data_IF_435491560476
#
_entry.id   IF_435491560476
#
_cell.length_a   1.000
_cell.length_b   1.000
_cell.length_c   1.000
_cell.angle_alpha   90.00
_cell.angle_beta   90.00
_cell.angle_gamma   90.00
#
_symmetry.space_group_name_H-M   'P 1'
#
loop_
_entity.id
_entity.type
_entity.pdbx_description
1 polymer ?
#
# COMPACT_ATOMS: atom_id res chain seq x y z
N UNK A 1 -14.00 -32.63 -8.46
CA UNK A 1 -15.39 -31.91 -9.18
C UNK A 1 -16.29 -32.04 -8.15
N UNK A 2 -16.16 -33.54 -6.88
CA UNK A 2 -17.33 -33.46 -6.02
C UNK A 2 -17.79 -32.08 -5.25
N UNK A 3 -17.03 -31.22 -4.91
CA UNK A 3 -17.13 -29.75 -4.40
C UNK A 3 -18.27 -28.91 -4.88
N UNK A 4 -17.55 -28.99 -6.47
CA UNK A 4 -18.55 -28.23 -7.43
C UNK A 4 -20.13 -28.80 -7.73
N UNK A 5 -20.07 -30.13 -7.62
CA UNK A 5 -21.56 -31.12 -7.85
C UNK A 5 -21.97 -30.23 -6.53
N UNK A 6 -21.76 -30.90 -5.64
CA UNK A 6 -22.59 -30.96 -4.17
C UNK A 6 -22.86 -29.29 -3.79
N UNK A 7 -21.80 -28.44 -4.56
CA UNK A 7 -22.10 -26.96 -4.11
C UNK A 7 -23.29 -26.67 -5.24
N UNK A 8 -23.44 -26.84 -6.76
CA UNK A 8 -24.52 -26.91 -7.92
C UNK A 8 -26.05 -27.23 -7.09
N UNK A 9 -25.63 -28.38 -6.35
CA UNK A 9 -26.98 -29.17 -6.22
C UNK A 9 -27.65 -28.47 -4.95
N UNK A 10 -27.26 -28.25 -3.86
CA UNK A 10 -27.65 -27.97 -2.65
C UNK A 10 -26.72 -26.44 -1.93
N UNK A 11 -25.81 -26.24 -2.73
CA UNK A 11 -25.26 -24.53 -2.24
C UNK A 11 -24.66 -24.97 -1.02
N UNK A 12 -24.51 -25.96 -0.60
CA UNK A 12 -23.01 -26.51 0.31
C UNK A 12 -21.77 -27.13 -0.55
N UNK A 13 -20.93 -26.87 -0.74
CA UNK A 13 -20.13 -27.36 -1.43
C UNK A 13 -19.37 -28.88 -0.47
N UNK A 14 -19.75 -28.72 0.81
CA UNK A 14 -18.76 -29.51 1.86
C UNK A 14 -19.28 -29.40 2.78
N UNK A 15 -19.25 -30.21 4.31
CA UNK A 15 -19.29 -29.62 5.71
C UNK A 15 -18.25 -29.00 6.02
N UNK A 16 -17.17 -29.08 5.37
CA UNK A 16 -16.10 -28.68 6.39
C UNK A 16 -15.15 -27.56 5.58
N UNK A 17 -16.22 -27.00 4.46
CA UNK A 17 -15.80 -25.92 3.94
C UNK A 17 -16.39 -24.87 4.71
N UNK A 18 -16.15 -23.29 5.31
CA UNK A 18 -16.86 -22.36 5.85
C UNK A 18 -16.96 -21.72 4.82
N UNK A 19 -18.27 -21.30 5.42
CA UNK A 19 -19.22 -20.11 5.01
C UNK A 19 -18.14 -18.85 4.72
N UNK A 20 -17.82 -18.09 3.43
CA UNK A 20 -16.97 -17.07 3.64
C UNK A 20 -17.84 -15.68 4.67
N UNK A 21 -16.32 -15.23 5.02
CA UNK A 21 -16.91 -14.40 6.13
C UNK A 21 -15.87 -13.37 5.97
N UNK A 22 -16.36 -11.95 5.60
CA UNK A 22 -15.67 -10.76 5.64
C UNK A 22 -14.58 -10.20 7.22
N UNK A 23 -14.94 -10.73 7.88
CA UNK A 23 -14.59 -10.59 9.69
C UNK A 23 -13.11 -11.77 9.78
N UNK A 24 -14.08 -13.13 9.42
CA UNK A 24 -13.32 -14.02 9.45
C UNK A 24 -11.79 -14.53 8.96
N UNK A 25 -12.74 -14.40 7.79
CA UNK A 25 -11.90 -14.63 6.63
C UNK A 25 -11.28 -15.97 5.81
N UNK A 26 -12.10 -16.95 6.26
CA UNK A 26 -11.45 -18.30 6.52
C UNK A 26 -11.66 -19.04 4.77
N UNK A 27 -10.56 -19.71 4.51
CA UNK A 27 -10.63 -20.53 3.17
C UNK A 27 -9.72 -21.37 3.00
N UNK A 28 -10.64 -22.47 2.35
CA UNK A 28 -10.41 -23.97 2.34
C UNK A 28 -8.97 -23.12 1.56
N UNK A 29 -8.09 -24.19 1.35
CA UNK A 29 -6.96 -24.51 0.59
C UNK A 29 -6.97 -25.77 -0.62
N UNK A 30 -7.07 -25.55 -1.80
CA UNK A 30 -7.52 -26.64 -2.65
C UNK A 30 -5.87 -27.08 -2.69
N UNK A 31 -5.56 -28.65 -2.74
CA UNK A 31 -3.92 -29.08 -3.30
C UNK A 31 -4.32 -30.59 -3.61
N UNK A 32 -2.77 -31.03 -3.75
CA UNK A 32 -2.95 -32.68 -3.94
C UNK A 32 -3.23 -33.34 -2.37
N UNK A 33 -2.97 -32.47 -1.33
CA UNK A 33 -3.43 -33.02 0.04
C UNK A 33 -4.77 -32.96 0.31
N UNK A 34 -5.71 -32.24 -0.24
CA UNK A 34 -7.71 -31.99 -0.38
C UNK A 34 -8.15 -33.28 -1.43
N UNK A 35 -7.18 -33.98 -2.13
CA UNK A 35 -7.56 -35.41 -2.90
C UNK A 35 -7.43 -36.56 -1.85
N UNK A 36 -5.97 -36.60 -0.93
CA UNK A 36 -6.10 -37.51 -0.13
C UNK A 36 -7.47 -37.12 1.20
N UNK A 37 -7.87 -36.32 0.94
CA UNK A 37 -9.17 -36.04 2.09
C UNK A 37 -8.63 -35.11 3.40
N UNK A 38 -7.23 -34.60 3.36
CA UNK A 38 -7.31 -33.30 4.08
C UNK A 38 -7.57 -32.17 4.27
N UNK A 39 -7.58 -31.73 4.89
CA UNK A 39 -8.52 -30.16 4.52
C UNK A 39 -7.96 -29.06 5.49
N UNK A 40 -7.15 -28.24 4.98
CA UNK A 40 -6.80 -27.52 5.58
C UNK A 40 -7.67 -25.89 4.99
N UNK A 41 -8.33 -25.75 6.55
CA UNK A 41 -8.35 -24.30 6.07
C UNK A 41 -7.51 -23.02 6.85
N UNK A 42 -7.70 -22.02 5.88
CA UNK A 42 -6.71 -20.93 6.59
C UNK A 42 -6.90 -19.79 6.49
N UNK A 43 -6.55 -18.81 7.31
CA UNK A 43 -7.19 -17.56 7.56
C UNK A 43 -6.10 -16.29 7.07
N UNK A 44 -7.18 -15.42 6.58
CA UNK A 44 -6.36 -14.17 6.02
C UNK A 44 -5.78 -14.49 4.84
N UNK A 45 -5.81 -15.37 3.92
CA UNK A 45 -4.72 -15.75 3.11
C UNK A 45 -3.61 -14.63 2.47
N UNK A 46 -4.34 -13.61 1.74
CA UNK A 46 -3.36 -12.77 1.69
C UNK A 46 -3.73 -11.23 2.36
N UNK A 47 -3.71 -11.66 3.73
CA UNK A 47 -4.18 -9.68 4.85
C UNK A 47 -3.12 -8.94 4.03
N UNK A 48 -1.70 -9.19 4.69
CA UNK A 48 -0.75 -8.16 4.47
C UNK A 48 -0.70 -7.55 3.25
N UNK A 49 -0.83 -8.46 1.76
CA UNK A 49 -0.59 -8.05 0.69
C UNK A 49 -1.86 -7.19 0.46
N UNK A 50 -3.32 -7.41 0.88
CA UNK A 50 -4.12 -6.92 0.81
C UNK A 50 -3.97 -5.14 1.34
N UNK A 51 -4.07 -5.40 2.44
CA UNK A 51 -3.54 -4.03 3.21
C UNK A 51 -2.65 -2.93 2.92
N UNK A 52 -0.98 -4.01 2.18
CA UNK A 52 -0.15 -3.31 1.51
C UNK A 52 -0.50 -2.38 0.06
N UNK A 53 -2.04 -3.08 -0.67
CA UNK A 53 -2.35 -2.57 -1.50
C UNK A 53 -2.95 -1.40 -1.01
N UNK A 54 -3.88 -1.62 -0.29
CA UNK A 54 -4.31 -0.24 0.36
C UNK A 54 -4.19 0.85 0.45
N UNK A 55 -2.95 0.36 1.26
CA UNK A 55 -1.63 1.49 1.88
C UNK A 55 -1.35 2.25 0.72
N UNK A 56 -0.99 1.53 -0.40
CA UNK A 56 -0.44 2.37 -1.40
C UNK A 56 -1.11 3.10 -2.61
N UNK A 57 -2.29 2.91 -2.78
CA UNK A 57 -3.59 3.27 -3.45
C UNK A 57 -4.01 4.14 -2.46
N UNK A 58 -3.90 4.47 -1.20
CA UNK A 58 -4.25 5.61 -0.65
C UNK A 58 -3.36 6.74 -0.70
N UNK A 59 -2.09 6.48 -0.44
CA UNK A 59 -0.70 7.33 -1.35
C UNK A 59 -0.58 7.51 -2.13
N UNK A 60 -1.07 7.01 -3.22
CA UNK A 60 -0.82 7.39 -4.84
C UNK A 60 -2.23 8.82 -4.99
N UNK A 61 -2.75 8.27 -4.71
CA UNK A 61 -4.32 9.37 -4.59
C UNK A 61 -3.94 10.85 -3.56
N UNK A 62 -3.48 10.84 -2.61
CA UNK A 62 -2.69 11.65 -1.63
C UNK A 62 -1.58 12.65 -2.55
N UNK A 63 -1.18 11.86 -3.71
CA UNK A 63 0.06 12.57 -3.80
C UNK A 63 -0.68 13.66 -5.07
N UNK A 64 -1.74 13.20 -5.61
CA UNK A 64 -2.08 13.69 -7.05
C UNK A 64 -2.55 15.01 -6.53
N UNK A 65 -3.45 15.18 -5.08
CA UNK A 65 -4.06 15.91 -4.37
C UNK A 65 -3.03 17.27 -4.22
N UNK A 66 -2.08 16.99 -3.90
CA UNK A 66 -0.78 17.72 -3.44
C UNK A 66 -0.08 18.52 -4.49
N UNK A 67 -0.68 17.79 -5.70
CA UNK A 67 0.23 18.51 -7.13
C UNK A 67 -1.05 19.31 -7.78
N UNK A 68 -2.41 19.04 -7.30
CA UNK A 68 -3.38 20.06 -7.82
C UNK A 68 -3.44 20.74 -6.87
N UNK A 69 -2.78 21.47 -5.84
CA UNK A 69 -2.91 22.74 -5.26
C UNK A 69 -2.04 23.88 -6.24
N UNK A 70 -2.47 24.73 -6.99
CA UNK A 70 -1.89 25.78 -7.55
C UNK A 70 -1.36 26.72 -6.70
N UNK A 71 0.21 26.79 -6.80
CA UNK A 71 1.02 28.01 -6.19
C UNK A 71 -0.01 29.55 -6.27
N UNK A 72 -0.28 29.67 -5.25
CA UNK A 72 -1.55 31.26 -5.22
C UNK A 72 -0.62 32.01 -6.21
N UNK A 73 -1.16 32.66 -6.94
CA UNK A 73 -0.21 33.59 -7.38
C UNK A 73 0.61 35.22 -6.13
N UNK A 74 1.44 34.91 -6.52
CA UNK A 74 2.41 35.98 -5.77
C UNK A 74 1.83 37.31 -5.44
N UNK A 75 0.81 37.74 -4.17
CA UNK A 75 0.21 39.13 -4.31
C UNK A 75 1.04 40.02 -4.80
N UNK A 76 0.43 41.04 -5.40
CA UNK A 76 1.41 42.01 -6.08
C UNK A 76 1.83 42.60 -5.10
N UNK A 77 2.87 42.67 -4.38
CA UNK A 77 3.66 44.18 -3.72
C UNK A 77 4.40 45.04 -4.64
N UNK A 78 3.42 45.91 -4.87
CA UNK A 78 3.72 47.08 -5.19
C UNK A 78 4.45 47.78 -4.27
N UNK A 79 6.01 47.39 -4.40
CA UNK A 79 6.73 48.72 -4.03
C UNK A 79 7.39 49.52 -4.52
N UNK A 80 7.46 50.45 -4.83
CA UNK A 80 8.09 51.64 -6.14
C UNK A 80 9.50 51.57 -5.04
N UNK A 81 10.93 51.17 -5.30
CA UNK A 81 12.28 51.82 -5.38
C UNK A 81 13.10 50.78 -5.98
N UNK A 82 13.95 51.65 -6.42
CA UNK A 82 15.25 51.44 -7.30
C UNK A 82 15.96 50.58 -6.61
N UNK A 83 16.66 49.75 -7.13
CA UNK A 83 18.00 49.38 -6.44
C UNK A 83 18.81 48.13 -6.15
N UNK A 84 19.51 47.37 -7.62
CA UNK A 84 20.14 46.08 -7.16
C UNK A 84 20.31 44.88 -6.88
N UNK A 85 19.51 44.19 -7.37
CA UNK A 85 19.63 42.36 -7.35
C UNK A 85 21.12 42.15 -6.81
N UNK A 86 21.32 41.82 -6.05
CA UNK A 86 22.29 40.38 -5.32
C UNK A 86 21.63 39.41 -5.07
N UNK A 87 22.13 38.31 -6.16
CA UNK A 87 22.24 36.91 -5.82
C UNK A 87 21.30 36.05 -4.80
N UNK A 88 20.37 35.23 -4.86
CA UNK A 88 19.67 34.13 -4.62
C UNK A 88 21.10 33.10 -3.67
N UNK A 89 20.87 33.17 -2.49
CA UNK A 89 21.84 32.07 -1.80
C UNK A 89 20.57 30.75 -2.01
N UNK A 90 20.78 30.11 -2.51
CA UNK A 90 20.38 28.06 -2.65
C UNK A 90 21.65 27.21 -2.78
N UNK A 91 21.96 27.11 -1.94
CA UNK A 91 22.81 26.07 -1.56
C UNK A 91 22.43 24.96 -0.07
N UNK A 92 22.22 23.72 -0.54
CA UNK A 92 22.05 22.61 0.08
C UNK A 92 21.73 22.19 2.09
N UNK A 93 21.21 21.36 2.18
CA UNK A 93 20.83 20.88 3.36
C UNK A 93 20.28 19.31 2.81
N UNK A 94 20.69 18.83 1.58
CA UNK A 94 21.01 17.25 1.96
C UNK A 94 22.19 16.42 1.70
N UNK A 95 23.16 16.80 1.63
CA UNK A 95 24.76 16.48 1.68
C UNK A 95 25.09 15.69 2.71
N UNK A 96 24.69 15.80 4.00
CA UNK A 96 24.64 15.55 5.53
C UNK A 96 24.50 14.31 5.64
N UNK A 97 23.33 14.01 5.22
CA UNK A 97 23.11 12.23 5.74
C UNK A 97 24.21 11.45 5.13
N UNK A 98 24.62 11.27 4.34
CA UNK A 98 25.21 10.08 3.51
C UNK A 98 26.51 9.84 4.10
N UNK A 99 27.21 10.78 4.57
CA UNK A 99 28.54 11.20 5.48
C UNK A 99 28.29 10.82 7.24
N UNK A 100 27.40 10.66 7.73
CA UNK A 100 26.71 10.07 8.93
C UNK A 100 26.84 8.73 9.12
N UNK A 101 26.55 7.99 7.74
CA UNK A 101 26.39 6.99 7.62
C UNK A 101 27.80 5.96 7.16
N UNK A 102 28.82 6.49 6.78
CA UNK A 102 29.87 5.95 6.55
C UNK A 102 31.00 6.14 7.64
N UNK A 103 30.71 6.99 8.69
CA UNK A 103 32.02 7.23 9.37
C UNK A 103 31.51 6.20 10.49
N UNK A 104 29.79 5.25 10.77
CA UNK A 104 29.99 4.61 12.03
C UNK A 104 30.43 3.26 11.36
N UNK A 105 30.38 2.98 10.25
CA UNK A 105 30.44 1.43 9.96
C UNK A 105 32.26 1.24 9.81
N UNK A 106 33.09 2.17 10.14
CA UNK A 106 34.76 1.85 10.74
C UNK A 106 34.97 2.23 12.15
N UNK A 107 34.05 1.45 13.04
CA UNK A 107 34.60 1.21 14.30
C UNK A 107 34.31 -0.09 15.06
#
# INVERSE_FOLDING_TARGET
>A
MKLWIDFANTGIPASYWPKYNRIERKALVLGEESVRGEHRIITDVHGTQCRLIDEAETVADQVSECRARPTQPAAAIQDTTSGTRMSSIAVSIIANVIVIFNAVSIT
#
